data_IF_204035163711
#
_entry.id   IF_204035163711
#
_cell.length_a   1.000
_cell.length_b   1.000
_cell.length_c   1.000
_cell.angle_alpha   90.00
_cell.angle_beta   90.00
_cell.angle_gamma   90.00
#
_symmetry.space_group_name_H-M   'P 1'
#
loop_
_entity.id
_entity.type
_entity.pdbx_description
1 polymer ?
#
# COMPACT_ATOMS: atom_id res chain seq x y z
N UNK A 1 -25.52 -5.43 -16.34
CA UNK A 1 -24.09 -5.07 -16.65
C UNK A 1 -23.52 -5.52 -15.16
N UNK A 2 -24.24 -6.33 -13.77
CA UNK A 2 -23.24 -6.22 -12.90
C UNK A 2 -21.77 -6.70 -13.59
N UNK A 3 -21.62 -7.88 -13.80
CA UNK A 3 -20.05 -8.97 -13.78
C UNK A 3 -18.81 -7.29 -14.55
N UNK A 4 -19.42 -6.78 -15.32
CA UNK A 4 -18.08 -6.12 -15.77
C UNK A 4 -17.60 -5.00 -15.12
N UNK A 5 -18.69 -4.47 -14.11
CA UNK A 5 -18.51 -3.65 -13.00
C UNK A 5 -17.62 -3.91 -11.82
N UNK A 6 -18.08 -5.56 -11.55
CA UNK A 6 -16.73 -6.11 -10.40
C UNK A 6 -15.41 -6.59 -11.57
N UNK A 7 -15.63 -7.09 -12.34
CA UNK A 7 -14.30 -7.00 -13.13
C UNK A 7 -13.46 -5.66 -13.05
N UNK A 8 -14.35 -4.90 -13.94
CA UNK A 8 -13.25 -3.51 -13.37
C UNK A 8 -12.74 -2.96 -12.50
N UNK A 9 -13.18 -2.86 -11.05
CA UNK A 9 -12.78 -3.01 -9.51
C UNK A 9 -11.51 -3.69 -9.03
N UNK A 10 -12.00 -5.46 -9.50
CA UNK A 10 -10.95 -6.02 -9.24
C UNK A 10 -9.53 -5.78 -10.07
N UNK A 11 -9.88 -5.40 -11.20
CA UNK A 11 -8.13 -5.49 -11.74
C UNK A 11 -7.53 -3.97 -11.15
N UNK A 12 -8.34 -2.77 -10.38
CA UNK A 12 -7.63 -1.61 -9.96
C UNK A 12 -6.95 -2.24 -8.83
N UNK A 13 -7.84 -3.41 -7.82
CA UNK A 13 -7.28 -3.57 -6.91
C UNK A 13 -6.37 -4.60 -6.98
N UNK A 14 -5.71 -5.72 -8.04
CA UNK A 14 -5.38 -6.36 -8.29
C UNK A 14 -3.85 -5.75 -8.45
N UNK A 15 -3.97 -4.45 -9.38
CA UNK A 15 -2.63 -3.73 -9.62
C UNK A 15 -2.17 -2.79 -8.27
N UNK A 16 -3.15 -2.42 -7.40
CA UNK A 16 -2.49 -1.92 -6.41
C UNK A 16 -2.01 -2.67 -5.20
N UNK A 17 -2.74 -3.52 -5.16
CA UNK A 17 -2.42 -5.04 -4.12
C UNK A 17 -0.95 -5.62 -4.62
N UNK A 18 -0.24 -6.12 -5.69
CA UNK A 18 1.11 -6.12 -6.16
C UNK A 18 1.79 -5.18 -5.84
N UNK A 19 2.09 -4.00 -6.22
CA UNK A 19 2.43 -2.33 -5.95
C UNK A 19 2.88 -2.76 -3.93
N UNK A 20 1.97 -2.80 -3.32
CA UNK A 20 1.89 -2.80 -2.18
C UNK A 20 2.62 -4.21 -1.95
N UNK A 21 2.87 -4.96 -2.67
CA UNK A 21 3.70 -6.52 -2.12
C UNK A 21 4.96 -5.98 -3.20
N UNK A 22 5.81 -5.03 -3.82
CA UNK A 22 6.59 -5.18 -4.72
C UNK A 22 7.32 -3.69 -4.76
N UNK A 23 6.64 -2.72 -3.84
CA UNK A 23 7.47 -1.04 -3.80
C UNK A 23 8.09 -1.53 -2.38
N UNK A 24 7.54 -1.98 -1.55
CA UNK A 24 8.81 -2.50 -0.49
C UNK A 24 9.70 -3.09 -0.63
N UNK A 25 9.96 -3.92 -1.61
CA UNK A 25 11.30 -4.33 -1.31
C UNK A 25 12.36 -3.72 -2.02
N UNK A 26 11.62 -2.92 -3.77
CA UNK A 26 13.01 -2.24 -4.26
C UNK A 26 12.99 -1.03 -3.23
N UNK A 27 12.08 -0.50 -2.61
CA UNK A 27 12.15 0.72 -1.35
C UNK A 27 13.29 0.41 -1.26
N UNK A 28 13.91 -0.79 0.20
CA UNK A 28 14.25 -1.44 1.11
C UNK A 28 15.62 -1.76 0.42
N UNK A 29 15.94 -1.97 -1.04
CA UNK A 29 16.98 -2.50 -1.48
C UNK A 29 17.97 -1.26 -1.90
N UNK A 30 17.39 -0.11 -1.72
CA UNK A 30 18.12 0.90 -2.30
C UNK A 30 17.75 1.56 -3.98
N UNK A 31 17.00 0.99 -4.23
CA UNK A 31 17.03 0.98 -5.91
C UNK A 31 15.75 2.18 -6.08
N UNK A 32 15.47 2.77 -5.64
CA UNK A 32 14.13 3.57 -4.97
C UNK A 32 14.93 5.28 -4.68
N UNK A 33 15.55 6.18 -5.77
CA UNK A 33 16.29 6.91 -5.19
C UNK A 33 14.77 7.75 -4.42
N UNK A 34 14.97 8.87 -3.52
CA UNK A 34 14.75 9.88 -2.54
C UNK A 34 13.36 10.57 -3.49
N UNK A 35 14.02 10.45 -4.70
CA UNK A 35 13.58 11.90 -5.67
C UNK A 35 12.69 11.05 -6.39
N UNK A 36 12.55 9.50 -6.53
CA UNK A 36 11.64 8.71 -7.49
C UNK A 36 10.21 8.97 -7.49
N UNK A 37 9.89 8.98 -8.44
CA UNK A 37 8.05 9.00 -8.53
C UNK A 37 7.68 7.72 -7.86
N UNK A 38 8.03 6.79 -7.31
CA UNK A 38 7.83 5.93 -6.87
C UNK A 38 8.04 5.95 -5.71
N UNK A 39 7.10 5.70 -4.00
CA UNK A 39 7.53 5.48 -2.51
C UNK A 39 6.15 6.66 -2.05
N UNK A 40 6.60 6.18 -0.51
CA UNK A 40 5.97 6.73 0.37
C UNK A 40 6.28 8.25 0.45
N UNK A 41 5.80 9.52 0.04
CA UNK A 41 6.16 11.19 -0.35
C UNK A 41 5.78 11.31 1.13
N UNK A 42 6.11 11.86 1.97
CA UNK A 42 5.51 12.92 3.15
C UNK A 42 6.69 13.72 3.57
N UNK A 43 6.36 14.29 4.06
CA UNK A 43 7.59 15.68 5.09
C UNK A 43 8.37 14.82 5.19
N UNK A 44 8.32 14.18 5.65
CA UNK A 44 9.85 13.70 7.05
C UNK A 44 10.65 12.90 5.92
N UNK A 45 10.02 11.84 5.08
CA UNK A 45 10.59 10.76 4.02
C UNK A 45 11.89 11.48 3.15
N UNK A 46 11.32 12.71 2.70
CA UNK A 46 11.82 13.37 1.81
C UNK A 46 13.45 14.40 2.64
N UNK A 47 12.88 14.53 3.31
CA UNK A 47 14.28 15.63 4.09
C UNK A 47 16.04 14.95 4.04
N UNK A 48 16.07 14.01 4.05
CA UNK A 48 17.06 13.09 4.07
C UNK A 48 16.87 12.23 3.19
N UNK A 49 18.16 11.21 2.60
CA UNK A 49 17.60 10.08 2.44
C UNK A 49 18.10 9.07 3.43
N UNK A 50 18.60 9.06 4.14
CA UNK A 50 18.33 8.25 5.58
C UNK A 50 16.65 8.23 5.88
N UNK A 51 15.89 9.12 6.39
CA UNK A 51 14.57 9.38 6.31
C UNK A 51 13.91 8.64 5.41
N UNK A 52 14.41 8.62 4.25
CA UNK A 52 13.40 8.14 3.18
C UNK A 52 13.61 6.72 3.45
N UNK A 53 15.22 6.34 3.68
CA UNK A 53 15.24 3.76 3.46
C UNK A 53 14.86 3.95 4.95
N UNK A 54 15.10 4.75 6.25
CA UNK A 54 14.61 4.29 7.40
C UNK A 54 12.49 3.80 7.28
N UNK A 55 12.10 5.06 6.71
CA UNK A 55 10.33 5.49 6.12
C UNK A 55 9.84 4.20 6.18
N UNK A 56 10.82 3.95 4.73
CA UNK A 56 10.37 3.14 3.93
C UNK A 56 10.50 1.43 4.26
N UNK A 57 11.52 1.29 5.10
CA UNK A 57 11.74 0.12 6.07
C UNK A 57 10.42 -0.26 7.13
N UNK A 58 10.04 0.55 7.80
CA UNK A 58 9.24 0.80 8.83
C UNK A 58 7.88 0.50 8.15
N UNK A 59 7.63 0.90 7.00
CA UNK A 59 5.80 1.16 6.17
C UNK A 59 6.13 -0.31 5.62
N UNK A 60 7.23 -0.93 5.05
CA UNK A 60 7.34 -2.40 4.33
C UNK A 60 6.59 -3.07 5.04
N UNK A 61 6.77 -3.28 6.52
CA UNK A 61 5.58 -4.75 6.90
C UNK A 61 3.92 -4.68 6.31
N UNK A 62 3.80 -3.18 6.82
CA UNK A 62 2.17 -2.82 6.91
C UNK A 62 1.85 -2.92 5.46
N UNK A 63 2.78 -2.43 4.14
CA UNK A 63 2.12 -2.49 3.03
C UNK A 63 2.07 -4.26 2.49
N UNK A 64 3.07 -5.17 2.43
CA UNK A 64 3.11 -6.42 2.97
C UNK A 64 2.14 -7.06 3.30
N UNK A 65 1.64 -6.68 4.39
CA UNK A 65 0.19 -7.26 4.94
C UNK A 65 -0.94 -6.89 4.37
N UNK A 66 -0.53 -5.55 4.13
CA UNK A 66 -2.21 -4.36 2.75
C UNK A 66 -2.17 -5.64 1.87
N UNK A 67 -1.31 -5.71 0.83
CA UNK A 67 -1.41 -6.25 -0.26
C UNK A 67 -1.46 -7.73 -0.20
N UNK A 68 -1.58 -8.40 0.49
CA UNK A 68 -1.89 -9.90 0.97
C UNK A 68 -3.20 -10.16 1.26
N UNK A 69 -3.78 -9.25 2.29
CA UNK A 69 -5.49 -8.83 2.47
C UNK A 69 -5.98 -8.50 1.05
N UNK A 70 -5.54 -7.47 0.46
CA UNK A 70 -6.50 -6.88 -0.20
C UNK A 70 -6.14 -8.22 -1.91
N UNK A 71 -5.62 -8.45 -2.24
CA UNK A 71 -5.13 -9.76 -2.88
C UNK A 71 -6.19 -10.81 -2.58
N UNK A 72 -6.31 -11.38 -1.15
CA UNK A 72 -7.65 -12.07 -0.59
C UNK A 72 -8.98 -11.88 -1.03
N UNK A 73 -9.00 -10.75 -0.66
CA UNK A 73 -10.35 -10.13 -0.71
C UNK A 73 -11.06 -9.97 -2.41
N UNK A 74 -9.98 -9.61 -3.37
CA UNK A 74 -9.97 -9.18 -4.72
C UNK A 74 -10.21 -10.74 -5.27
N UNK A 75 -9.83 -11.93 -4.93
CA UNK A 75 -9.92 -13.26 -5.52
C UNK A 75 -10.96 -13.73 -5.25
N UNK A 76 -11.45 -12.80 -4.02
CA UNK A 76 -12.99 -13.29 -3.53
C UNK A 76 -14.17 -13.02 -4.37
N UNK A 77 -13.63 -11.44 -4.50
CA UNK A 77 -14.53 -10.62 -5.35
C UNK A 77 -14.74 -11.18 -6.80
N UNK A 78 -13.62 -11.56 -7.51
CA UNK A 78 -13.29 -11.83 -8.90
C UNK A 78 -14.14 -13.63 -9.42
N UNK A 79 -13.99 -14.12 -8.36
CA UNK A 79 -14.57 -15.66 -8.11
C UNK A 79 -16.27 -15.53 -8.11
N UNK A 80 -16.26 -14.60 -7.40
CA UNK A 80 -17.77 -14.57 -7.06
C UNK A 80 -18.82 -13.93 -8.34
N UNK A 81 -18.12 -13.57 -9.17
CA UNK A 81 -18.69 -13.01 -10.56
C UNK A 81 -19.01 -13.95 -11.53
N UNK A 82 -18.28 -15.41 -11.34
CA UNK A 82 -18.50 -16.19 -11.96
C UNK A 82 -19.46 -16.85 -11.29
N UNK A 83 -19.45 -17.05 -10.44
CA UNK A 83 -20.44 -17.94 -9.26
C UNK A 83 -21.80 -17.74 -8.65
N UNK A 84 -21.74 -16.37 -8.54
CA UNK A 84 -22.79 -15.63 -7.79
C UNK A 84 -23.68 -15.06 -8.72
N UNK A 85 -24.92 -14.98 -7.84
CA UNK A 85 -25.68 -14.33 -9.16
C UNK A 85 -25.79 -12.60 -8.88
N UNK A 86 -26.41 -12.16 -9.90
CA UNK A 86 -26.38 -10.58 -10.14
C UNK A 86 -26.29 -9.67 -8.70
N UNK A 87 -25.02 -9.16 -8.36
CA UNK A 87 -24.65 -8.03 -7.32
C UNK A 87 -24.97 -9.29 -6.07
N UNK A 88 -23.91 -10.15 -6.40
CA UNK A 88 -24.66 -10.74 -4.71
C UNK A 88 -23.59 -10.08 -3.55
N UNK A 89 -24.04 -10.21 -2.40
CA UNK A 89 -23.52 -9.54 -0.86
C UNK A 89 -22.34 -9.85 -1.10
N UNK A 90 -21.60 -10.83 -1.56
CA UNK A 90 -20.16 -11.82 -1.27
C UNK A 90 -19.66 -10.44 -2.26
N UNK A 91 -19.99 -10.01 -3.36
CA UNK A 91 -19.58 -9.36 -4.32
C UNK A 91 -19.09 -8.23 -3.68
N UNK A 92 -20.43 -7.45 -3.12
CA UNK A 92 -20.43 -6.15 -2.78
C UNK A 92 -18.87 -5.67 -1.52
N UNK A 93 -19.43 -6.78 -0.41
CA UNK A 93 -18.86 -6.60 0.72
C UNK A 93 -17.19 -6.73 0.03
N UNK A 94 -16.99 -7.88 -0.53
CA UNK A 94 -15.35 -7.93 -0.68
C UNK A 94 -14.89 -6.63 -1.50
N UNK A 95 -15.55 -6.17 -2.69
CA UNK A 95 -15.21 -5.50 -3.22
C UNK A 95 -15.36 -3.32 -2.47
N UNK A 96 -16.18 -3.53 -1.30
CA UNK A 96 -16.17 -2.56 -0.37
C UNK A 96 -14.60 -2.23 0.99
N UNK A 97 -14.66 -4.02 1.35
CA UNK A 97 -13.51 -4.18 1.88
C UNK A 97 -12.25 -4.30 1.47
N UNK A 98 -12.19 -4.63 0.14
CA UNK A 98 -10.50 -4.43 -0.47
C UNK A 98 -10.05 -3.03 -0.57
N UNK A 99 -11.09 -2.29 -1.02
CA UNK A 99 -10.54 -0.72 -1.27
C UNK A 99 -10.28 -0.04 0.23
N UNK A 100 -11.66 -0.51 1.40
CA UNK A 100 -11.23 0.20 2.75
C UNK A 100 -9.49 -0.53 2.95
N UNK A 101 -9.57 -1.70 2.85
CA UNK A 101 -7.91 -2.19 3.27
C UNK A 101 -7.20 -1.31 2.68
N UNK A 102 -7.21 -1.22 1.31
CA UNK A 102 -5.90 -0.42 0.91
C UNK A 102 -5.89 0.46 1.00
N UNK A 103 -6.70 1.56 1.35
CA UNK A 103 -7.05 2.94 1.53
C UNK A 103 -6.42 3.56 3.11
N UNK A 104 -6.89 2.56 4.21
CA UNK A 104 -6.53 2.39 5.83
C UNK A 104 -4.90 1.77 5.64
N UNK A 105 -4.50 1.13 4.87
CA UNK A 105 -3.59 0.25 4.66
C UNK A 105 -2.41 1.44 4.39
N UNK A 106 -1.99 2.00 3.14
CA UNK A 106 -2.13 3.25 2.37
C UNK A 106 -1.74 4.00 3.74
N UNK A 107 -3.00 4.76 3.62
CA UNK A 107 -2.76 5.52 4.55
C UNK A 107 -2.21 5.18 6.19
N UNK A 108 -1.90 4.37 7.01
CA UNK A 108 -1.02 3.67 7.81
C UNK A 108 0.34 3.77 7.95
N UNK A 109 0.65 3.15 6.57
CA UNK A 109 1.69 3.07 6.22
C UNK A 109 2.52 4.43 5.92
N UNK A 110 1.82 5.30 5.38
CA UNK A 110 2.38 6.73 5.40
C UNK A 110 2.44 7.80 6.31
N UNK A 111 1.72 6.70 7.30
CA UNK A 111 1.77 7.71 9.17
C UNK A 111 2.72 6.93 9.74
N UNK A 112 3.24 5.98 9.56
CA UNK A 112 4.49 4.99 10.07
C UNK A 112 5.54 5.66 9.31
N UNK A 113 5.68 5.44 8.35
CA UNK A 113 7.00 6.28 7.38
C UNK A 113 7.10 7.68 7.51
N UNK A 114 6.52 8.46 7.93
CA UNK A 114 6.69 9.99 8.14
C UNK A 114 7.28 9.54 9.45
N UNK A 115 6.14 8.62 10.37
CA UNK A 115 6.90 9.03 12.41
C UNK A 115 8.32 8.73 12.44
N UNK A 116 8.86 7.16 11.56
CA UNK A 116 10.50 6.80 11.70
C UNK A 116 11.16 7.45 10.81
N UNK A 117 10.68 8.79 9.94
CA UNK A 117 11.73 9.48 9.41
C UNK A 117 12.19 10.95 10.34
N UNK A 118 11.10 10.90 11.01
CA UNK A 118 11.01 12.04 11.27
C UNK A 118 12.19 11.61 12.69
N UNK A 119 11.56 10.76 13.58
CA UNK A 119 12.95 10.07 14.51
C UNK A 119 14.05 10.30 14.06
N UNK A 120 14.37 9.31 12.62
CA UNK A 120 15.90 9.87 12.32
C UNK A 120 16.11 11.25 11.76
N UNK A 121 16.16 11.87 11.53
CA UNK A 121 15.91 13.58 11.22
C UNK A 121 16.18 14.20 12.47
N UNK A 122 15.39 13.88 13.53
CA UNK A 122 15.84 14.69 14.78
C UNK A 122 17.06 14.57 15.23
N UNK A 123 17.09 13.16 15.41
CA UNK A 123 18.37 12.39 15.68
C UNK A 123 19.71 13.49 14.99
N UNK A 124 19.69 12.75 13.91
CA UNK A 124 21.33 13.62 12.90
C UNK A 124 21.02 15.19 13.13
N UNK A 125 19.69 15.69 13.74
CA UNK A 125 20.20 17.51 13.76
C UNK A 125 20.52 17.37 15.30
N UNK A 126 20.49 16.89 15.79
CA UNK A 126 20.59 16.68 17.52
C UNK A 126 21.97 16.49 17.84
N UNK A 127 22.41 15.51 16.18
CA UNK A 127 23.77 15.04 16.59
C UNK A 127 25.12 15.91 15.34
N UNK A 128 24.39 17.28 14.73
CA UNK A 128 25.08 18.16 14.01
C UNK A 128 25.63 17.35 12.96
N UNK A 129 24.73 16.35 12.08
CA UNK A 129 24.95 16.13 10.88
C UNK A 129 24.40 16.14 9.56
#
# INVERSE_FOLDING_TARGET
MPVVAALIASVGLVIVSILCLTIPENAVSGKVPRNSAIGIRTAETKKSDEGWDVGHRAAAPILKRTGIVALILTAALFLSSFFGGEMSVVAVTCGVLGYAVIIGGLCWAAVVANNAAKEINDQMEAEGV
#
